data_IF_111763495848
#
_entry.id   IF_111763495848
#
_cell.length_a   1.000
_cell.length_b   1.000
_cell.length_c   1.000
_cell.angle_alpha   90.00
_cell.angle_beta   90.00
_cell.angle_gamma   90.00
#
_symmetry.space_group_name_H-M   'P 1'
#
loop_
_entity.id
_entity.type
_entity.pdbx_description
1 polymer ?
#
# COMPACT_ATOMS: atom_id res chain seq x y z
N UNK A 1 3.00 -11.79 -8.66
CA UNK A 1 1.72 -12.66 -9.57
C UNK A 1 1.16 -11.50 -10.62
N UNK A 2 0.48 -10.27 -9.96
CA UNK A 2 0.12 -9.03 -11.02
C UNK A 2 0.80 -8.74 -11.89
N UNK A 3 2.26 -8.37 -12.05
CA UNK A 3 3.07 -8.26 -12.44
C UNK A 3 3.58 -9.70 -13.86
N UNK A 4 3.21 -10.59 -13.32
CA UNK A 4 3.20 -11.62 -14.60
C UNK A 4 2.20 -11.12 -15.87
N UNK A 5 0.98 -10.22 -14.82
CA UNK A 5 -0.16 -9.98 -15.77
C UNK A 5 0.13 -8.57 -16.97
N UNK A 6 1.49 -8.17 -16.59
CA UNK A 6 1.57 -6.61 -17.43
C UNK A 6 2.43 -7.13 -19.11
N UNK A 7 1.87 -7.30 -19.96
CA UNK A 7 2.34 -7.87 -21.29
C UNK A 7 3.64 -7.24 -21.60
N UNK A 8 4.27 -6.22 -21.74
CA UNK A 8 5.50 -5.44 -21.68
C UNK A 8 6.06 -4.85 -20.56
N UNK A 9 6.73 -5.70 -20.11
CA UNK A 9 7.65 -4.83 -18.87
C UNK A 9 9.02 -4.87 -19.59
N UNK A 10 10.03 -4.04 -19.70
CA UNK A 10 11.45 -3.87 -19.86
C UNK A 10 12.29 -4.87 -19.37
N UNK A 11 13.14 -5.55 -20.44
CA UNK A 11 13.65 -6.84 -19.78
C UNK A 11 15.07 -6.21 -18.86
N UNK A 12 15.03 -5.32 -18.26
CA UNK A 12 15.61 -5.13 -16.62
C UNK A 12 15.11 -5.29 -15.74
N UNK A 13 13.47 -4.92 -15.72
CA UNK A 13 12.57 -5.02 -14.82
C UNK A 13 12.80 -6.72 -14.91
N UNK A 14 11.81 -7.31 -15.89
CA UNK A 14 11.99 -8.71 -15.54
C UNK A 14 13.08 -9.34 -15.25
N UNK A 15 14.55 -9.17 -15.45
CA UNK A 15 15.70 -9.85 -14.69
C UNK A 15 15.73 -9.85 -13.16
N UNK A 16 15.67 -8.30 -12.95
CA UNK A 16 15.55 -7.72 -11.45
C UNK A 16 14.37 -8.96 -10.60
N UNK A 17 13.16 -8.50 -11.40
CA UNK A 17 12.63 -10.00 -10.87
C UNK A 17 12.92 -11.27 -10.69
N UNK A 18 13.22 -11.69 -11.72
CA UNK A 18 13.94 -13.14 -11.11
C UNK A 18 15.17 -13.44 -9.99
N UNK A 19 15.79 -12.48 -10.36
CA UNK A 19 16.87 -12.11 -8.77
C UNK A 19 15.69 -12.24 -7.89
N UNK A 20 15.12 -11.02 -7.61
CA UNK A 20 14.79 -11.25 -6.61
C UNK A 20 13.80 -12.50 -5.92
N UNK A 21 13.06 -13.16 -7.04
CA UNK A 21 12.59 -14.61 -7.02
C UNK A 21 13.43 -15.51 -6.21
N UNK A 22 15.05 -14.93 -6.79
CA UNK A 22 15.80 -16.25 -6.23
C UNK A 22 16.02 -15.94 -5.39
N UNK A 23 16.80 -14.49 -4.73
CA UNK A 23 16.76 -14.41 -3.67
C UNK A 23 15.91 -14.84 -2.33
N UNK A 24 14.41 -14.25 -2.54
CA UNK A 24 12.98 -15.14 -2.04
C UNK A 24 13.73 -16.25 -1.52
N UNK A 25 13.96 -17.32 -2.33
CA UNK A 25 14.15 -18.61 -2.17
C UNK A 25 15.36 -19.16 -1.63
N UNK A 26 15.75 -18.21 -1.40
CA UNK A 26 17.60 -18.85 -0.24
C UNK A 26 17.45 -18.19 0.52
N UNK A 27 15.88 -16.92 0.97
CA UNK A 27 15.47 -16.66 2.41
C UNK A 27 14.25 -16.32 3.29
N UNK A 28 13.40 -17.71 2.69
CA UNK A 28 12.50 -18.23 3.47
C UNK A 28 11.12 -17.83 2.76
N UNK A 29 11.39 -17.02 1.47
CA UNK A 29 10.72 -16.59 0.45
C UNK A 29 10.53 -14.72 0.28
N UNK A 30 9.44 -14.62 0.12
CA UNK A 30 9.37 -12.85 -0.04
C UNK A 30 7.78 -12.85 0.31
N UNK A 31 7.83 -11.80 0.65
CA UNK A 31 6.23 -11.32 1.59
C UNK A 31 6.53 -9.74 1.36
N UNK A 32 5.08 -9.57 1.34
CA UNK A 32 4.95 -8.10 1.11
C UNK A 32 3.25 -7.33 1.58
N UNK A 33 3.83 -6.86 2.43
CA UNK A 33 2.37 -6.07 3.45
C UNK A 33 2.13 -4.39 3.13
N UNK A 34 0.81 -4.36 2.47
CA UNK A 34 0.82 -2.63 2.53
C UNK A 34 -0.73 -2.38 2.92
N UNK A 35 -0.28 -0.62 3.14
CA UNK A 35 -1.60 -0.19 3.65
C UNK A 35 -1.35 1.25 4.57
N UNK A 36 -2.28 2.11 4.57
CA UNK A 36 -2.63 2.95 5.21
C UNK A 36 -2.23 3.20 6.70
N UNK A 37 -1.56 4.41 7.53
CA UNK A 37 -1.15 4.24 9.05
C UNK A 37 -2.48 4.20 9.80
N UNK A 38 -3.05 5.31 8.81
CA UNK A 38 -4.89 5.33 8.72
C UNK A 38 -4.91 7.33 9.74
N UNK A 39 -5.73 7.90 8.82
CA UNK A 39 -5.73 9.56 8.85
C UNK A 39 -6.44 9.50 10.62
N UNK A 40 -7.59 9.05 10.94
CA UNK A 40 -8.15 8.64 11.77
C UNK A 40 -7.64 7.88 13.31
N UNK A 41 -6.68 7.11 13.00
CA UNK A 41 -5.84 6.89 14.29
C UNK A 41 -5.52 8.18 15.05
N UNK A 42 -6.02 8.22 16.33
CA UNK A 42 -5.74 8.23 17.55
C UNK A 42 -4.85 7.47 17.85
N UNK A 43 -4.14 6.24 17.25
CA UNK A 43 -3.41 5.23 18.03
C UNK A 43 -1.63 5.80 17.85
N UNK A 44 -1.37 4.20 18.53
CA UNK A 44 -0.02 4.83 18.17
C UNK A 44 0.28 3.76 16.59
N UNK A 45 1.56 4.18 16.34
CA UNK A 45 2.18 3.36 15.02
C UNK A 45 2.40 2.33 14.89
N UNK A 46 2.90 1.49 15.83
CA UNK A 46 3.41 0.27 16.10
C UNK A 46 1.85 -0.55 15.79
N UNK A 47 0.69 -0.87 16.47
CA UNK A 47 -0.52 -1.38 16.38
C UNK A 47 -0.94 -1.20 14.71
N UNK A 48 -0.81 0.02 14.40
CA UNK A 48 -1.18 0.31 12.88
C UNK A 48 -0.23 -0.45 12.44
N UNK A 49 1.13 -0.49 12.27
CA UNK A 49 2.16 -1.11 11.46
C UNK A 49 1.79 -2.61 11.32
N UNK A 50 1.22 -3.29 13.17
CA UNK A 50 1.04 -4.66 13.26
C UNK A 50 -0.59 -4.87 12.38
N UNK A 51 -1.29 -4.53 12.32
CA UNK A 51 -2.57 -4.79 11.61
C UNK A 51 -2.27 -4.54 10.14
N UNK A 52 -1.49 -4.16 9.56
CA UNK A 52 -1.13 -3.98 8.38
C UNK A 52 -0.40 -5.67 7.81
N UNK A 53 0.40 -5.76 8.89
CA UNK A 53 1.26 -6.98 8.71
C UNK A 53 0.18 -8.15 9.03
N UNK A 54 -0.24 -8.16 9.97
CA UNK A 54 -1.38 -9.27 10.32
C UNK A 54 -2.13 -9.59 9.59
N UNK A 55 -2.84 -8.35 8.54
CA UNK A 55 -3.85 -8.73 7.94
C UNK A 55 -2.81 -9.53 6.52
N UNK A 56 -1.72 -9.23 6.05
CA UNK A 56 -0.68 -9.81 5.15
C UNK A 56 -0.81 -11.39 5.00
N UNK A 57 -0.84 -11.71 6.42
CA UNK A 57 0.07 -13.13 6.89
C UNK A 57 -1.38 -13.43 7.00
N UNK A 58 -2.69 -13.15 6.92
CA UNK A 58 -4.05 -14.22 6.99
C UNK A 58 -4.21 -14.02 8.79
N UNK A 59 -4.19 -13.31 9.33
CA UNK A 59 -4.00 -13.17 10.95
C UNK A 59 -4.91 -11.76 10.92
N UNK A 60 -5.94 -12.04 11.93
CA UNK A 60 -6.90 -10.97 12.65
C UNK A 60 -6.14 -9.48 12.70
N UNK A 61 -6.84 -8.63 12.33
CA UNK A 61 -5.75 -7.50 12.68
C UNK A 61 -6.13 -6.55 13.79
N UNK A 62 -6.74 -7.33 14.91
CA UNK A 62 -6.56 -6.82 16.11
C UNK A 62 -5.48 -7.35 16.60
N UNK A 63 -4.74 -7.14 17.55
CA UNK A 63 -3.17 -7.22 18.10
C UNK A 63 -3.72 -8.56 18.91
N UNK A 64 -4.46 -8.78 20.11
CA UNK A 64 -4.67 -9.79 21.17
C UNK A 64 -5.39 -11.01 20.24
N UNK A 65 -6.18 -10.82 19.48
CA UNK A 65 -7.40 -11.68 18.43
C UNK A 65 -5.74 -12.33 17.84
N UNK A 66 -4.92 -11.92 17.08
CA UNK A 66 -3.72 -12.21 16.14
C UNK A 66 -2.88 -12.96 17.18
N UNK A 67 -2.42 -12.72 18.16
CA UNK A 67 -1.94 -13.35 19.03
C UNK A 67 -2.60 -13.96 19.93
N UNK A 68 -3.40 -14.59 20.10
CA UNK A 68 -3.94 -15.79 20.54
C UNK A 68 -4.12 -16.54 19.55
N UNK A 69 -4.72 -16.25 17.74
CA UNK A 69 -4.85 -17.32 16.81
C UNK A 69 -2.70 -18.14 16.57
N UNK A 70 -1.87 -17.14 16.55
CA UNK A 70 -0.61 -17.16 16.94
C UNK A 70 -0.30 -18.33 17.48
N UNK A 71 -0.67 -18.23 18.33
CA UNK A 71 -0.46 -19.00 20.04
C UNK A 71 -1.23 -20.64 19.75
N UNK A 72 -2.32 -20.33 19.11
CA UNK A 72 -3.30 -21.81 18.66
C UNK A 72 -2.86 -22.18 17.55
N UNK A 73 -1.74 -21.46 16.46
CA UNK A 73 -1.19 -22.51 15.66
C UNK A 73 -0.17 -22.94 16.02
N UNK A 74 1.16 -22.46 17.11
CA UNK A 74 2.21 -22.94 17.65
C UNK A 74 1.66 -24.10 18.70
N UNK A 75 0.77 -24.00 19.84
CA UNK A 75 0.47 -25.24 19.93
C UNK A 75 -0.43 -26.43 19.22
N UNK A 76 -0.37 -26.08 17.67
CA UNK A 76 -1.66 -27.71 17.06
C UNK A 76 -2.72 -27.57 17.37
N UNK A 77 -3.24 -26.10 18.34
CA UNK A 77 -4.95 -26.64 18.22
C UNK A 77 -5.88 -25.42 17.83
N UNK A 78 -5.37 -24.60 16.54
CA UNK A 78 -6.49 -23.97 15.62
C UNK A 78 -7.29 -24.85 15.09
N UNK A 79 -6.94 -25.71 14.39
CA UNK A 79 -8.31 -26.64 13.65
C UNK A 79 -9.37 -26.88 14.29
N UNK A 80 -8.11 -27.84 16.00
CA UNK A 80 -9.73 -28.79 16.76
C UNK A 80 -10.16 -27.15 17.46
N UNK A 81 -10.20 -26.43 17.55
CA UNK A 81 -10.76 -25.03 18.02
C UNK A 81 -11.85 -24.58 16.81
N UNK A 82 -11.12 -24.26 15.82
CA UNK A 82 -12.48 -23.96 14.51
C UNK A 82 -13.08 -25.31 14.37
N UNK A 83 -13.34 -25.97 14.07
CA UNK A 83 -14.00 -27.28 14.15
C UNK A 83 -15.04 -27.29 15.20
N UNK A 84 -14.28 -27.06 16.61
CA UNK A 84 -15.45 -27.16 17.34
C UNK A 84 -16.29 -26.08 17.78
N UNK A 85 -16.39 -24.77 17.07
CA UNK A 85 -16.85 -23.59 16.83
C UNK A 85 -17.55 -23.28 16.07
N UNK A 86 -17.61 -24.60 14.77
CA UNK A 86 -18.07 -24.52 13.59
C UNK A 86 -19.23 -25.60 14.15
N UNK A 87 -18.96 -27.06 14.53
CA UNK A 87 -19.90 -27.85 15.21
C UNK A 87 -20.97 -27.63 15.84
N UNK A 88 -20.31 -26.51 16.95
CA UNK A 88 -21.53 -25.72 17.78
C UNK A 88 -22.64 -24.64 16.90
N UNK A 89 -22.62 -24.45 15.22
CA UNK A 89 -23.31 -23.55 14.79
C UNK A 89 -22.90 -22.38 14.77
N UNK A 90 -21.86 -22.04 15.22
CA UNK A 90 -21.12 -20.57 15.89
C UNK A 90 -20.50 -20.28 14.12
N UNK A 91 -19.99 -19.11 13.95
CA UNK A 91 -19.31 -18.47 13.23
C UNK A 91 -17.57 -17.80 13.52
N UNK A 92 -16.74 -18.23 12.93
CA UNK A 92 -15.22 -17.99 13.95
C UNK A 92 -15.26 -16.60 14.13
N UNK A 93 -15.16 -15.74 13.16
CA UNK A 93 -15.15 -14.22 13.59
C UNK A 93 -15.69 -13.43 14.46
N UNK A 94 -16.89 -13.73 14.74
CA UNK A 94 -17.78 -13.08 15.50
C UNK A 94 -17.25 -13.47 17.17
N UNK A 95 -16.78 -14.90 17.22
CA UNK A 95 -16.41 -15.43 18.51
C UNK A 95 -15.46 -15.00 18.76
N UNK A 96 -14.11 -15.25 17.73
CA UNK A 96 -13.06 -14.38 17.91
C UNK A 96 -13.05 -12.93 18.35
N UNK A 97 -13.67 -12.03 17.62
CA UNK A 97 -13.65 -10.93 18.21
C UNK A 97 -14.45 -10.70 19.70
N UNK A 98 -15.05 -11.44 19.83
CA UNK A 98 -15.17 -11.90 21.05
C UNK A 98 -14.91 -12.99 22.59
N UNK A 99 -13.99 -12.93 22.21
CA UNK A 99 -12.77 -13.86 22.62
C UNK A 99 -13.16 -13.89 24.58
N UNK A 100 -12.50 -12.56 24.86
CA UNK A 100 -12.69 -12.69 26.17
C UNK A 100 -14.30 -12.41 27.06
N UNK A 101 -15.40 -13.06 26.42
CA UNK A 101 -16.64 -12.90 26.77
C UNK A 101 -17.28 -14.11 26.31
N UNK A 102 -16.76 -14.65 24.54
CA UNK A 102 -17.51 -16.25 23.79
C UNK A 102 -17.30 -17.56 24.80
N UNK A 103 -18.80 -17.88 24.78
CA UNK A 103 -18.98 -19.33 25.61
C UNK A 103 -18.56 -19.88 24.83
N UNK A 104 -18.97 -20.37 23.59
CA UNK A 104 -18.62 -21.04 22.47
C UNK A 104 -16.91 -21.14 22.30
N UNK A 105 -16.02 -19.93 22.42
CA UNK A 105 -14.86 -20.10 21.89
C UNK A 105 -14.34 -20.85 23.58
N UNK A 106 -14.29 -20.73 24.83
CA UNK A 106 -14.04 -21.19 25.77
C UNK A 106 -14.37 -22.33 25.59
N UNK A 107 -15.51 -23.08 25.63
CA UNK A 107 -15.92 -24.20 25.25
C UNK A 107 -15.06 -25.16 24.41
N UNK A 108 -15.25 -24.87 23.15
CA UNK A 108 -14.25 -25.04 22.02
C UNK A 108 -12.41 -25.07 22.60
N UNK A 109 -12.19 -23.99 23.01
CA UNK A 109 -11.17 -23.89 23.51
C UNK A 109 -10.58 -25.23 24.78
N UNK A 110 -11.13 -25.17 25.61
CA UNK A 110 -11.27 -26.51 26.64
C UNK A 110 -11.51 -27.83 26.21
N UNK A 111 -12.23 -28.11 24.51
CA UNK A 111 -12.25 -29.69 24.39
C UNK A 111 -10.99 -30.19 23.86
N UNK A 112 -10.46 -28.61 22.81
CA UNK A 112 -9.15 -28.60 22.13
C UNK A 112 -8.08 -29.21 23.10
N UNK A 113 -7.67 -28.22 24.30
CA UNK A 113 -6.99 -28.38 25.44
C UNK A 113 -7.56 -28.49 26.83
N UNK A 114 -8.13 -29.59 27.56
CA UNK A 114 -8.31 -30.01 28.44
C UNK A 114 -7.71 -29.47 29.82
N UNK A 115 -6.33 -28.96 29.70
CA UNK A 115 -5.58 -28.70 31.06
C UNK A 115 -5.28 -27.15 30.84
N UNK A 116 -5.93 -26.32 29.54
CA UNK A 116 -6.18 -24.64 29.39
C UNK A 116 -6.69 -24.25 30.98
N UNK A 117 -7.74 -24.55 30.91
CA UNK A 117 -8.36 -23.87 32.46
C UNK A 117 -9.55 -24.84 33.09
N UNK A 118 -9.76 -24.84 34.04
CA UNK A 118 -10.62 -26.24 35.11
C UNK A 118 -12.11 -25.25 34.46
N UNK A 119 -12.54 -24.39 33.88
CA UNK A 119 -14.19 -24.22 33.29
C UNK A 119 -13.63 -23.10 32.50
N UNK A 120 -15.08 -22.81 31.59
CA UNK A 120 -15.52 -21.60 30.86
C UNK A 120 -14.94 -20.03 31.35
N UNK A 121 -15.55 -19.80 32.72
CA UNK A 121 -14.90 -18.56 33.31
C UNK A 121 -13.70 -18.50 33.35
N UNK A 122 -13.19 -19.47 33.90
CA UNK A 122 -11.72 -19.30 33.84
C UNK A 122 -11.03 -19.30 32.79
N UNK A 123 -11.47 -20.09 31.95
CA UNK A 123 -10.73 -19.69 30.60
C UNK A 123 -10.91 -18.52 29.75
N UNK A 124 -12.19 -17.85 30.52
CA UNK A 124 -12.06 -16.37 29.61
C UNK A 124 -11.06 -15.48 30.53
N UNK A 125 -11.21 -15.54 31.36
CA UNK A 125 -10.00 -15.09 32.69
C UNK A 125 -8.38 -14.66 32.37
N UNK A 126 -8.34 -16.30 31.60
CA UNK A 126 -6.71 -16.38 31.34
C UNK A 126 -6.54 -15.84 30.02
N UNK A 127 -7.46 -15.92 29.02
CA UNK A 127 -7.72 -15.43 27.74
C UNK A 127 -7.01 -13.98 27.98
N UNK A 128 -7.56 -12.96 28.80
CA UNK A 128 -7.92 -11.65 29.05
C UNK A 128 -6.57 -11.16 29.54
N UNK A 129 -5.62 -12.79 30.75
CA UNK A 129 -4.56 -11.76 31.27
C UNK A 129 -3.70 -12.29 30.18
N UNK A 130 -3.13 -13.19 28.98
CA UNK A 130 -2.86 -13.58 28.63
C UNK A 130 -2.16 -13.05 26.50
N UNK A 131 -3.76 -12.51 26.57
CA UNK A 131 -3.54 -11.74 25.47
C UNK A 131 -4.36 -10.43 26.06
N UNK A 132 -3.99 -9.25 26.32
CA UNK A 132 -4.41 -8.58 27.15
C UNK A 132 -4.82 -7.31 25.75
N UNK A 133 -6.03 -6.74 25.18
CA UNK A 133 -6.31 -5.65 24.68
C UNK A 133 -5.56 -4.16 25.06
N UNK A 134 -4.42 -4.09 24.22
CA UNK A 134 -3.69 -2.87 24.75
C UNK A 134 -3.92 -1.76 23.70
N UNK A 135 -3.16 -0.76 24.04
CA UNK A 135 -3.64 1.03 23.32
C UNK A 135 -2.22 1.06 22.41
N UNK A 136 -1.39 0.12 22.96
CA UNK A 136 0.05 0.38 22.43
C UNK A 136 1.25 -0.52 23.04
N UNK A 137 1.96 -1.06 21.89
CA UNK A 137 2.98 -2.53 22.66
C UNK A 137 4.06 -1.62 22.18
N UNK A 138 5.35 -2.40 23.07
CA UNK A 138 6.43 -1.55 23.02
C UNK A 138 7.24 -2.16 21.59
N UNK A 139 8.25 -1.54 21.51
CA UNK A 139 8.99 -2.18 20.43
C UNK A 139 9.64 -3.42 20.14
N UNK A 140 10.18 -4.04 21.51
CA UNK A 140 10.50 -5.68 21.20
C UNK A 140 9.15 -6.79 21.49
N UNK A 141 7.59 -6.19 21.92
CA UNK A 141 6.23 -7.22 21.46
C UNK A 141 6.29 -6.66 19.93
N UNK A 142 6.48 -5.77 19.27
CA UNK A 142 5.90 -5.23 17.98
C UNK A 142 7.51 -6.60 16.59
N UNK A 143 8.49 -6.26 16.89
CA UNK A 143 9.49 -6.85 16.57
C UNK A 143 9.03 -8.89 16.76
N UNK A 144 9.08 -9.00 18.05
CA UNK A 144 8.68 -10.18 18.32
C UNK A 144 7.20 -10.49 17.68
N UNK A 145 6.04 -9.87 17.60
CA UNK A 145 5.00 -10.40 17.03
C UNK A 145 5.33 -10.17 15.24
N UNK A 146 5.80 -9.29 14.61
CA UNK A 146 6.08 -9.38 13.28
C UNK A 146 6.91 -10.54 13.03
N UNK A 147 7.75 -11.18 13.97
CA UNK A 147 8.91 -12.30 13.72
C UNK A 147 7.73 -13.42 13.55
N UNK A 148 6.78 -13.83 14.77
CA UNK A 148 6.18 -14.55 14.92
C UNK A 148 5.14 -14.90 14.03
N UNK A 149 4.82 -13.83 13.20
CA UNK A 149 3.51 -13.53 12.37
C UNK A 149 3.88 -13.87 10.71
N UNK A 150 5.24 -14.09 10.39
CA UNK A 150 5.47 -14.39 9.16
C UNK A 150 7.24 -15.29 9.17
N UNK A 151 7.25 -15.87 9.85
CA UNK A 151 8.50 -16.81 10.45
C UNK A 151 7.63 -18.58 9.92
N UNK A 152 7.79 -18.77 9.01
CA UNK A 152 7.52 -19.93 8.40
C UNK A 152 8.44 -21.19 8.30
N UNK A 153 8.65 -22.56 9.12
CA UNK A 153 9.55 -23.06 8.78
C UNK A 153 11.09 -23.09 9.21
N UNK A 154 11.09 -21.97 10.55
CA UNK A 154 12.57 -21.06 11.29
C UNK A 154 12.67 -20.45 10.39
N UNK A 155 12.32 -19.68 9.04
CA UNK A 155 12.95 -19.09 8.08
C UNK A 155 11.96 -17.54 7.94
N UNK A 156 12.49 -16.20 8.46
CA UNK A 156 11.92 -15.49 8.09
C UNK A 156 12.04 -14.85 6.49
N UNK A 157 10.73 -14.56 5.92
CA UNK A 157 10.71 -13.90 4.92
C UNK A 157 11.77 -12.83 4.13
N UNK A 158 12.92 -12.79 3.17
CA UNK A 158 12.40 -10.94 2.76
C UNK A 158 10.99 -10.10 2.55
N UNK A 159 11.00 -9.61 3.07
CA UNK A 159 9.34 -8.26 3.46
C UNK A 159 9.82 -7.35 3.14
N UNK A 160 8.84 -6.65 1.99
CA UNK A 160 8.72 -5.40 1.84
C UNK A 160 6.95 -4.68 2.74
N UNK A 161 7.51 -3.96 2.99
CA UNK A 161 6.19 -3.04 3.49
C UNK A 161 6.17 -1.86 2.67
N UNK A 162 4.97 -1.58 2.76
CA UNK A 162 4.21 -0.33 1.84
C UNK A 162 3.59 0.51 2.46
N UNK A 163 4.16 1.66 3.26
CA UNK A 163 3.20 2.84 4.28
C UNK A 163 2.35 3.67 3.09
N UNK A 164 1.29 3.63 2.33
CA UNK A 164 0.76 4.77 1.89
C UNK A 164 0.21 5.71 2.39
N UNK A 165 -0.03 7.09 2.17
CA UNK A 165 -0.31 8.14 2.17
C UNK A 165 0.67 8.43 4.03
N UNK A 166 1.95 8.29 4.08
CA UNK A 166 2.53 8.97 5.54
C UNK A 166 2.25 10.20 5.86
N UNK A 167 2.67 11.13 4.66
CA UNK A 167 2.36 12.01 5.00
C UNK A 167 0.57 13.06 5.87
N UNK A 168 -0.63 12.27 5.64
CA UNK A 168 -1.54 11.92 6.33
C UNK A 168 -1.74 11.84 7.50
N UNK A 169 -0.56 10.85 7.89
CA UNK A 169 -0.68 10.58 9.45
C UNK A 169 0.39 11.10 10.12
N UNK A 170 1.10 11.86 9.41
CA UNK A 170 1.84 12.65 10.38
C UNK A 170 1.12 14.13 10.27
N UNK A 171 0.73 14.46 9.34
CA UNK A 171 0.00 15.37 9.13
C UNK A 171 0.91 16.99 10.22
N UNK A 172 0.89 17.60 10.90
CA UNK A 172 1.31 18.91 11.90
C UNK A 172 2.18 18.30 13.05
N UNK A 173 2.06 17.08 13.33
CA UNK A 173 2.05 16.34 14.87
C UNK A 173 4.01 15.95 14.20
N UNK A 174 4.84 16.40 15.34
CA UNK A 174 6.35 16.23 15.41
C UNK A 174 6.31 14.85 15.77
N UNK A 175 5.38 14.69 16.83
CA UNK A 175 5.66 13.08 17.82
C UNK A 175 5.98 12.48 16.46
N UNK A 176 4.69 12.05 15.54
CA UNK A 176 4.66 11.24 14.91
C UNK A 176 5.21 10.91 14.31
N UNK A 177 6.06 12.28 13.20
CA UNK A 177 7.34 11.73 12.86
C UNK A 177 8.79 10.85 13.56
N UNK A 178 8.56 11.09 14.73
CA UNK A 178 9.49 9.93 15.34
C UNK A 178 8.87 8.83 15.88
N UNK A 179 8.04 8.75 15.90
CA UNK A 179 7.39 7.72 15.87
C UNK A 179 8.01 6.31 14.64
N UNK A 180 7.45 7.48 13.38
CA UNK A 180 7.85 6.38 12.51
C UNK A 180 9.02 5.86 12.40
N UNK A 181 9.75 7.42 12.75
CA UNK A 181 11.87 7.00 12.40
C UNK A 181 12.00 5.87 13.32
N UNK A 182 12.11 5.98 14.80
CA UNK A 182 11.94 4.67 15.19
C UNK A 182 11.28 3.62 15.37
N UNK A 183 10.23 3.11 14.74
CA UNK A 183 9.48 2.67 14.20
C UNK A 183 11.01 1.53 12.70
N UNK A 184 11.29 2.36 12.01
CA UNK A 184 11.95 2.02 10.69
C UNK A 184 13.37 1.61 11.15
N UNK A 185 14.01 2.18 12.00
CA UNK A 185 15.30 2.15 13.11
C UNK A 185 14.97 0.59 14.01
N UNK A 186 13.93 0.24 14.30
CA UNK A 186 14.17 -0.89 15.07
C UNK A 186 13.67 -1.99 14.61
N UNK A 187 13.16 -1.41 13.31
CA UNK A 187 13.14 -2.80 12.33
C UNK A 187 14.45 -2.95 11.92
N UNK A 188 15.01 -2.26 11.16
CA UNK A 188 16.21 -2.25 10.38
C UNK A 188 16.76 -3.28 11.22
N UNK A 189 17.48 -2.80 12.74
CA UNK A 189 18.29 -3.18 13.55
C UNK A 189 17.96 -4.65 13.75
N UNK A 190 16.57 -4.79 13.53
CA UNK A 190 16.64 -6.11 14.21
C UNK A 190 16.04 -7.45 13.45
N UNK A 191 15.12 -6.76 11.75
CA UNK A 191 15.41 -8.14 10.62
C UNK A 191 16.59 -7.91 10.12
N UNK A 192 18.23 -7.20 10.46
CA UNK A 192 19.27 -7.29 9.73
C UNK A 192 18.87 -7.53 7.76
N UNK A 193 18.06 -5.88 7.68
CA UNK A 193 17.80 -6.14 6.09
C UNK A 193 16.92 -6.79 5.47
N UNK A 194 16.26 -7.76 6.07
CA UNK A 194 15.42 -8.60 5.63
C UNK A 194 14.16 -8.11 5.40
N UNK A 195 13.71 -6.42 6.16
CA UNK A 195 12.30 -6.43 6.21
C UNK A 195 13.17 -4.44 5.53
N UNK A 196 12.63 -3.90 4.56
CA UNK A 196 12.51 -2.61 3.83
C UNK A 196 10.98 -2.00 3.77
N UNK A 197 10.94 -0.96 3.84
CA UNK A 197 9.98 0.44 4.41
C UNK A 197 10.01 1.13 2.81
N UNK A 198 9.13 0.92 1.90
CA UNK A 198 8.69 2.28 1.60
C UNK A 198 7.16 2.96 1.96
N UNK A 199 7.91 4.51 2.04
CA UNK A 199 6.71 5.38 2.21
C UNK A 199 5.96 5.98 0.93
N UNK A 200 5.32 6.28 0.42
CA UNK A 200 4.39 7.02 -0.10
C UNK A 200 3.72 8.49 0.30
N UNK A 201 3.54 9.23 -0.62
CA UNK A 201 2.53 10.24 -0.21
C UNK A 201 2.08 11.39 -1.55
N UNK A 202 1.44 12.28 -1.41
CA UNK A 202 1.33 12.80 -2.44
C UNK A 202 1.68 14.39 -2.64
N UNK A 203 2.03 14.80 -1.70
CA UNK A 203 2.57 16.00 -1.82
C UNK A 203 4.19 16.31 -1.87
N UNK A 204 4.46 17.49 -2.78
CA UNK A 204 6.10 17.76 -2.97
C UNK A 204 6.33 17.22 -0.73
N UNK A 205 7.13 16.54 -0.66
CA UNK A 205 8.07 16.30 0.39
C UNK A 205 8.53 17.07 0.98
N UNK A 206 9.01 18.02 0.21
CA UNK A 206 9.64 19.29 1.21
C UNK A 206 8.79 20.33 1.66
N UNK A 207 7.87 19.85 1.51
CA UNK A 207 6.71 21.48 2.46
C UNK A 207 6.67 21.46 3.65
N UNK A 208 7.17 20.46 4.56
CA UNK A 208 7.00 20.29 5.74
C UNK A 208 8.35 20.15 6.81
N UNK A 209 8.78 20.75 7.66
CA UNK A 209 10.40 20.13 8.17
C UNK A 209 9.99 18.86 8.94
N UNK A 210 8.67 18.59 9.32
CA UNK A 210 8.70 17.20 9.81
C UNK A 210 8.85 16.03 8.76
N UNK A 211 8.36 16.41 7.72
CA UNK A 211 8.51 15.38 6.44
C UNK A 211 9.54 15.65 6.10
N UNK A 212 10.75 16.64 5.42
CA UNK A 212 12.31 16.56 5.59
C UNK A 212 13.24 15.59 6.19
N UNK A 213 12.35 15.85 7.90
CA UNK A 213 13.00 14.90 8.80
C UNK A 213 13.15 13.85 8.63
N UNK A 214 11.67 13.07 7.99
CA UNK A 214 11.52 11.99 8.05
C UNK A 214 12.45 11.40 6.62
N UNK A 215 12.14 11.77 5.42
CA UNK A 215 12.97 11.57 4.60
C UNK A 215 14.36 11.38 4.41
N UNK A 216 14.84 12.04 5.53
CA UNK A 216 16.65 11.61 5.62
C UNK A 216 16.47 10.55 6.39
N UNK A 217 16.08 9.79 6.77
CA UNK A 217 15.98 8.30 7.26
C UNK A 217 15.35 7.13 5.99
N UNK A 218 15.27 8.03 4.76
CA UNK A 218 14.79 6.67 3.82
C UNK A 218 16.16 7.08 2.60
N UNK A 219 16.59 5.66 2.32
CA UNK A 219 17.90 5.84 1.52
C UNK A 219 17.37 6.95 0.06
N UNK A 220 16.65 6.34 -0.27
CA UNK A 220 16.18 6.59 -1.89
C UNK A 220 14.88 7.27 -1.90
N UNK A 221 15.11 8.45 -1.95
CA UNK A 221 13.66 9.47 -2.26
C UNK A 221 13.62 9.27 -3.83
N UNK A 222 11.98 8.95 -4.09
CA UNK A 222 11.65 8.76 -5.42
C UNK A 222 10.39 9.63 -5.66
N UNK A 223 10.71 10.92 -6.68
CA UNK A 223 9.41 11.98 -7.30
C UNK A 223 9.42 11.51 -8.36
N UNK A 224 7.85 11.33 -8.82
CA UNK A 224 7.47 10.86 -9.72
C UNK A 224 7.17 12.33 -10.66
N UNK A 225 7.94 12.66 -11.89
CA UNK A 225 7.70 13.85 -12.06
C UNK A 225 6.37 13.54 -13.41
N UNK A 226 5.92 15.30 -13.29
CA UNK A 226 4.80 15.68 -14.76
C UNK A 226 4.55 15.11 -15.96
N UNK A 227 5.60 14.74 -16.55
CA UNK A 227 6.27 13.48 -17.93
C UNK A 227 5.73 12.40 -17.35
N UNK A 228 6.16 11.56 -16.00
CA UNK A 228 5.46 10.46 -16.01
C UNK A 228 3.49 10.41 -16.05
N UNK A 229 2.87 11.41 -16.22
CA UNK A 229 1.32 11.48 -15.93
C UNK A 229 1.47 11.17 -17.44
N UNK A 230 1.85 12.09 -18.14
CA UNK A 230 2.00 12.20 -19.54
C UNK A 230 1.77 10.85 -19.92
N UNK A 231 2.87 9.40 -20.12
CA UNK A 231 2.84 8.65 -20.00
C UNK A 231 2.15 7.52 -19.61
N UNK A 232 1.16 8.12 -18.61
CA UNK A 232 0.35 7.25 -18.38
C UNK A 232 -0.70 7.26 -19.02
N UNK A 233 -1.26 9.05 -19.03
CA UNK A 233 -2.15 9.13 -20.13
C UNK A 233 -2.28 8.68 -21.22
N UNK A 234 -1.09 8.83 -21.82
CA UNK A 234 -1.46 8.24 -23.52
C UNK A 234 -1.53 7.20 -23.29
N UNK A 235 -0.78 5.92 -22.38
CA UNK A 235 -0.59 4.63 -22.60
C UNK A 235 -2.02 3.74 -21.99
N UNK A 236 -2.55 4.58 -21.00
CA UNK A 236 -3.24 3.95 -20.72
C UNK A 236 -5.26 4.15 -20.54
N UNK A 237 -4.94 5.81 -21.17
CA UNK A 237 -6.29 6.29 -21.37
C UNK A 237 -6.32 6.78 -22.90
N UNK A 238 -5.44 7.54 -23.12
CA UNK A 238 -5.34 7.38 -25.01
C UNK A 238 -4.96 6.23 -25.43
N UNK A 239 -4.88 5.15 -25.07
CA UNK A 239 -4.46 4.11 -26.20
C UNK A 239 -5.09 3.61 -27.29
N UNK A 240 -3.81 3.72 -28.36
CA UNK A 240 -4.96 3.55 -29.65
C UNK A 240 -4.80 2.09 -30.04
N UNK A 241 -6.13 1.88 -30.52
CA UNK A 241 -6.21 0.36 -31.50
C UNK A 241 -4.77 0.51 -32.56
N UNK A 242 -4.09 -0.49 -33.02
CA UNK A 242 -3.75 -0.04 -34.33
C UNK A 242 -3.99 0.45 -35.01
N UNK A 243 -4.88 -0.32 -35.62
CA UNK A 243 -5.66 -0.20 -37.24
C UNK A 243 -6.06 1.18 -37.04
N UNK A 244 -6.51 2.15 -35.64
CA UNK A 244 -6.95 3.41 -35.66
C UNK A 244 -5.45 4.22 -36.29
N UNK A 245 -4.30 4.19 -35.48
CA UNK A 245 -3.32 5.00 -35.50
C UNK A 245 -3.23 5.53 -37.09
N UNK A 246 -3.19 4.49 -37.99
CA UNK A 246 -2.99 5.31 -39.38
C UNK A 246 -4.41 6.03 -39.52
N UNK A 247 -5.48 5.73 -39.45
CA UNK A 247 -6.22 6.72 -39.69
C UNK A 247 -6.65 8.29 -39.18
N UNK A 248 -6.16 8.16 -37.65
CA UNK A 248 -5.85 9.16 -37.40
C UNK A 248 -4.24 10.14 -37.25
N UNK A 249 -3.35 9.16 -38.20
CA UNK A 249 -2.78 10.46 -38.33
C UNK A 249 -2.62 10.80 -40.28
N UNK A 250 -3.96 10.58 -41.02
CA UNK A 250 -4.26 10.65 -41.79
C UNK A 250 -5.11 12.34 -41.92
N UNK A 251 -6.13 11.83 -40.42
CA UNK A 251 -6.79 13.13 -40.52
C UNK A 251 -6.09 14.37 -39.70
N UNK A 252 -5.07 14.07 -39.16
CA UNK A 252 -4.45 14.80 -38.36
C UNK A 252 -3.99 15.65 -39.80
N UNK A 253 -3.42 15.17 -39.91
CA UNK A 253 -2.59 15.65 -41.81
C UNK A 253 -3.27 16.69 -42.33
N UNK A 254 -4.27 16.13 -42.65
CA UNK A 254 -5.29 16.69 -43.74
C UNK A 254 -5.62 17.77 -42.85
N UNK A 255 -5.83 18.27 -41.73
CA UNK A 255 -6.48 19.37 -41.07
C UNK A 255 -5.57 20.24 -40.44
N UNK A 256 -3.65 19.41 -40.53
CA UNK A 256 -2.83 20.45 -39.84
C UNK A 256 -2.60 21.89 -40.12
N UNK A 257 -3.22 22.20 -41.12
CA UNK A 257 -3.07 23.75 -41.26
C UNK A 257 -4.26 24.54 -40.60
N UNK A 258 -5.12 23.86 -41.06
CA UNK A 258 -6.31 24.63 -40.05
C UNK A 258 -6.50 24.78 -38.59
N UNK A 259 -5.56 23.95 -38.00
CA UNK A 259 -5.73 23.63 -36.63
C UNK A 259 -4.14 24.75 -36.46
N UNK A 260 -3.34 24.66 -37.06
CA UNK A 260 -2.23 25.24 -36.84
C UNK A 260 -2.63 27.02 -36.83
N UNK A 261 -3.42 27.44 -37.95
CA UNK A 261 -3.87 28.74 -38.33
C UNK A 261 -5.19 29.14 -37.19
N UNK A 262 -5.44 28.38 -36.36
CA UNK A 262 -6.48 28.75 -35.25
C UNK A 262 -5.51 28.93 -33.97
N UNK A 263 -4.52 28.51 -34.15
CA UNK A 263 -3.66 28.38 -33.31
C UNK A 263 -2.43 30.02 -32.64
N UNK A 264 -1.99 29.90 -34.08
CA UNK A 264 -1.09 31.04 -34.54
C UNK A 264 -0.91 32.64 -33.28
N UNK A 265 -1.87 32.96 -32.96
CA UNK A 265 -2.37 34.06 -32.12
C UNK A 265 -2.27 33.64 -30.90
N UNK A 266 -2.60 32.05 -30.41
CA UNK A 266 -2.16 32.30 -28.98
C UNK A 266 -0.87 32.04 -27.83
N UNK A 267 -0.88 32.24 -26.84
CA UNK A 267 0.47 32.14 -26.09
C UNK A 267 0.90 30.29 -25.50
N UNK A 268 -0.19 29.59 -26.10
CA UNK A 268 -0.06 28.18 -25.88
C UNK A 268 0.13 27.72 -27.18
N UNK A 269 0.72 28.50 -28.43
CA UNK A 269 1.27 27.76 -29.65
C UNK A 269 1.34 26.73 -29.75
N UNK A 270 1.61 26.02 -31.47
CA UNK A 270 2.41 24.84 -30.94
C UNK A 270 3.47 24.62 -31.71
N UNK A 271 4.45 23.57 -30.52
CA UNK A 271 5.63 23.39 -30.74
C UNK A 271 5.89 22.39 -32.00
N UNK A 272 7.47 22.01 -31.80
CA UNK A 272 7.37 21.34 -32.61
C UNK A 272 7.39 20.18 -32.17
N UNK A 273 7.82 19.79 -30.94
CA UNK A 273 7.65 18.84 -30.30
C UNK A 273 6.50 17.97 -30.02
N UNK A 274 5.48 18.95 -29.99
CA UNK A 274 4.02 18.42 -30.43
C UNK A 274 3.29 17.32 -31.52
N UNK A 275 4.40 17.10 -32.70
CA UNK A 275 4.27 16.21 -33.96
C UNK A 275 4.02 15.29 -33.19
N UNK A 276 5.18 14.50 -32.19
CA UNK A 276 6.15 13.77 -31.65
C UNK A 276 4.56 12.76 -30.92
N UNK A 277 3.85 13.87 -30.18
CA UNK A 277 3.12 13.13 -29.48
C UNK A 277 1.69 13.40 -30.00
N UNK A 278 1.00 13.97 -31.43
CA UNK A 278 -0.04 14.14 -32.14
C UNK A 278 -0.48 13.13 -31.94
N UNK A 279 -0.71 11.87 -32.82
CA UNK A 279 -1.40 10.75 -32.23
C UNK A 279 -1.74 10.32 -31.04
N UNK A 280 -0.07 10.14 -29.85
CA UNK A 280 -0.60 9.61 -28.65
C UNK A 280 -1.88 10.40 -28.30
N UNK A 281 -1.47 11.97 -28.71
CA UNK A 281 -2.99 12.32 -27.30
C UNK A 281 -3.82 12.80 -27.98
N UNK A 282 -3.92 12.28 -28.93
CA UNK A 282 -5.98 12.26 -29.80
C UNK A 282 -6.83 11.80 -28.92
N UNK A 283 -7.93 11.97 -28.07
CA UNK A 283 -8.67 13.47 -29.33
C UNK A 283 -8.16 14.66 -28.75
N UNK A 284 -7.54 14.84 -27.61
CA UNK A 284 -6.75 15.52 -27.21
C UNK A 284 -5.33 16.30 -28.16
N UNK A 285 -5.47 17.80 -28.36
CA UNK A 285 -4.61 18.27 -29.10
C UNK A 285 -3.53 18.31 -27.73
N UNK A 286 -2.38 18.08 -27.91
CA UNK A 286 -1.07 18.81 -27.03
C UNK A 286 -1.16 20.12 -26.69
N UNK A 287 -1.85 21.08 -27.53
CA UNK A 287 -2.08 22.69 -26.90
C UNK A 287 -2.44 22.31 -26.00
N UNK A 288 -4.15 21.90 -26.20
CA UNK A 288 -5.06 21.84 -25.15
C UNK A 288 -4.51 21.02 -23.49
N UNK A 289 -3.57 20.19 -23.99
CA UNK A 289 -3.53 19.65 -22.15
C UNK A 289 -2.08 20.63 -21.62
N UNK A 290 -1.64 21.63 -22.26
CA UNK A 290 -1.17 22.95 -21.98
C UNK A 290 -1.58 24.10 -21.13
N UNK A 291 -2.79 23.95 -21.99
CA UNK A 291 -3.74 24.91 -21.40
C UNK A 291 -4.48 24.58 -20.39
N UNK A 292 -4.96 22.99 -19.87
CA UNK A 292 -5.13 22.68 -18.75
C UNK A 292 -4.29 22.67 -17.71
N UNK A 293 -3.14 22.40 -18.13
CA UNK A 293 -2.02 22.14 -17.04
C UNK A 293 -1.31 23.47 -16.51
N UNK A 294 -1.49 24.91 -17.22
CA UNK A 294 -1.90 26.24 -16.70
C UNK A 294 -2.74 26.49 -16.19
N UNK A 295 -4.24 26.17 -16.47
CA UNK A 295 -5.50 26.24 -15.50
C UNK A 295 -5.53 25.61 -14.43
N UNK A 296 -4.77 24.71 -14.32
CA UNK A 296 -5.27 23.95 -12.73
C UNK A 296 -3.64 24.30 -12.08
N UNK A 297 -2.74 24.90 -12.51
CA UNK A 297 -1.53 25.45 -11.80
C UNK A 297 -2.20 26.38 -11.26
N UNK A 298 -2.81 27.80 -11.91
CA UNK A 298 -3.39 29.18 -11.64
C UNK A 298 -4.35 28.91 -10.76
N UNK A 299 -5.18 27.83 -10.49
CA UNK A 299 -6.03 27.42 -9.84
C UNK A 299 -5.55 26.73 -7.98
N UNK A 300 -4.44 25.90 -8.42
CA UNK A 300 -4.07 25.53 -7.20
C UNK A 300 -2.37 25.67 -6.91
N UNK A 301 -2.15 26.42 -6.55
CA UNK A 301 -0.24 26.96 -6.84
C UNK A 301 0.33 25.97 -5.50
N UNK A 302 -0.52 25.47 -4.58
CA UNK A 302 0.02 24.80 -3.54
C UNK A 302 0.14 23.12 -4.51
N UNK A 303 -0.13 22.71 -5.34
CA UNK A 303 -0.44 20.99 -5.82
C UNK A 303 -1.09 20.18 -5.16
N UNK A 304 -2.06 20.92 -3.90
CA UNK A 304 -2.74 19.56 -3.11
C UNK A 304 -3.87 19.11 -4.42
N UNK A 305 -4.61 20.03 -5.01
CA UNK A 305 -5.89 19.83 -5.38
C UNK A 305 -5.23 19.36 -6.89
N UNK A 306 -5.15 19.82 -7.37
CA UNK A 306 -4.27 19.98 -9.20
C UNK A 306 -3.42 18.37 -9.42
N UNK A 307 -3.72 17.23 -8.77
CA UNK A 307 -3.44 15.86 -8.58
C UNK A 307 -3.84 14.89 -9.85
N UNK A 308 -2.75 14.23 -10.12
CA UNK A 308 -2.82 13.52 -10.97
C UNK A 308 -4.29 12.79 -11.05
N UNK A 309 -4.97 12.40 -10.40
CA UNK A 309 -6.29 12.07 -10.27
C UNK A 309 -7.82 12.99 -11.25
N UNK A 310 -7.07 14.24 -11.01
CA UNK A 310 -7.91 15.63 -11.71
C UNK A 310 -7.78 15.23 -12.44
N UNK A 311 -6.38 15.49 -13.54
CA UNK A 311 -5.98 15.85 -14.26
C UNK A 311 -6.42 14.08 -15.43
N UNK A 312 -6.86 12.86 -14.87
CA UNK A 312 -6.56 11.72 -15.34
C UNK A 312 -8.18 11.87 -15.45
N UNK A 313 -9.11 12.08 -14.53
CA UNK A 313 -10.50 12.35 -14.76
C UNK A 313 -11.53 12.86 -15.78
N UNK A 314 -10.58 14.81 -15.77
CA UNK A 314 -10.34 15.55 -16.52
C UNK A 314 -10.16 14.93 -18.47
N UNK A 315 -9.18 14.64 -18.33
CA UNK A 315 -8.56 13.69 -19.78
C UNK A 315 -9.56 12.78 -20.23
N UNK A 316 -10.28 11.68 -19.25
CA UNK A 316 -11.34 10.84 -19.34
C UNK A 316 -12.46 11.42 -19.74
N UNK A 317 -12.81 12.35 -19.01
CA UNK A 317 -14.27 13.51 -19.74
C UNK A 317 -14.22 13.75 -20.90
N UNK A 318 -12.83 14.40 -21.38
CA UNK A 318 -12.52 15.16 -22.32
C UNK A 318 -12.52 13.98 -23.59
N UNK A 319 -12.14 13.09 -23.44
CA UNK A 319 -11.65 11.96 -24.23
C UNK A 319 -13.23 11.36 -24.70
N UNK A 320 -14.41 11.25 -24.04
CA UNK A 320 -15.41 10.89 -24.55
C UNK A 320 -16.54 11.11 -25.23
#
# INVERSE_FOLDING_TARGET
AKAQGLVDLPDPITDLLRELSTAGRRNGGLHAASGTLGAGAQGNVRPALLRIIFRSAGLPEAYPQARFVMWLKKEGLLDAVLASVEQAGRQWEPELGNMYVSRSLAEALLAADPGFASDTKAARTLLREQFPNKEDVSNKEMVDAIREALTEDDQFPLTLIVLDEVQQYINEYADRTYQIQELVETCSADFEGQLMFIGTGQTALAGTPNLQKLMARFTIPIQLSDTDVDVVVRKNILAKKPEAQTQIKKVMADNSGEVSRHLLESEIGYCPEDEETLIADYPLLPVRRRFWERCLRSLDPTGTKSQLRTQLSTVLQGAR
#
